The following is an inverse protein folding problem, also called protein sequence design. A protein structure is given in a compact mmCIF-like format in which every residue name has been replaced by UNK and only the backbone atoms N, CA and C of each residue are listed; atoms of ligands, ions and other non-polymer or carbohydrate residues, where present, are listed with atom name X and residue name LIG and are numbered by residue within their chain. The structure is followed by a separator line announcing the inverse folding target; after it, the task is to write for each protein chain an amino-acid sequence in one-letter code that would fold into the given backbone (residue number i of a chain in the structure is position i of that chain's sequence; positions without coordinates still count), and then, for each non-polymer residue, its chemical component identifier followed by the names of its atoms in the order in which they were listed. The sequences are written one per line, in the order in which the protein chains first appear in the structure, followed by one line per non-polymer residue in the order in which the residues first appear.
data_IF_528659730093
#
_entry.id   IF_528659730093
#
_cell.length_a   1.000
_cell.length_b   1.000
_cell.length_c   1.000
_cell.angle_alpha   90.00
_cell.angle_beta   90.00
_cell.angle_gamma   90.00
#
_symmetry.space_group_name_H-M   'P 1'
#
loop_
_entity.id
_entity.type
_entity.pdbx_description
1 polymer ?
#
# COMPACT_ATOMS: atom_id res chain seq x y z
N UNK A 1 -29.26 -49.29 7.77
CA UNK A 1 -27.92 -47.76 7.99
C UNK A 1 -29.43 -47.06 8.93
N UNK A 2 -28.85 -46.79 10.57
CA UNK A 2 -29.50 -46.71 11.21
C UNK A 2 -28.76 -45.06 11.31
N UNK A 3 -29.74 -44.32 11.50
CA UNK A 3 -29.81 -42.75 11.34
C UNK A 3 -30.01 -42.44 13.34
N UNK A 4 -28.88 -42.19 14.07
CA UNK A 4 -29.08 -42.03 15.55
C UNK A 4 -29.66 -40.78 15.18
N UNK A 5 -30.09 -40.12 16.42
CA UNK A 5 -31.26 -38.86 16.82
C UNK A 5 -30.13 -37.75 17.66
N UNK A 6 -30.43 -36.48 16.65
CA UNK A 6 -29.45 -35.53 17.10
C UNK A 6 -28.88 -35.40 18.64
N UNK A 7 -29.92 -35.88 19.74
CA UNK A 7 -29.69 -35.97 20.68
C UNK A 7 -28.19 -36.55 21.29
N UNK A 8 -27.74 -37.79 20.32
CA UNK A 8 -26.67 -38.25 20.99
C UNK A 8 -25.52 -38.30 20.48
N UNK A 9 -25.72 -36.90 19.35
CA UNK A 9 -24.25 -36.07 18.97
C UNK A 9 -23.76 -35.07 20.03
N UNK A 10 -24.22 -34.62 20.99
CA UNK A 10 -23.57 -33.82 22.15
C UNK A 10 -23.15 -34.56 23.13
N UNK A 11 -22.75 -35.99 22.94
CA UNK A 11 -22.20 -36.89 24.09
C UNK A 11 -20.52 -37.09 23.68
N UNK A 12 -20.54 -36.83 22.47
CA UNK A 12 -19.30 -37.49 21.62
C UNK A 12 -17.95 -36.01 21.90
N UNK A 13 -17.02 -36.45 22.22
CA UNK A 13 -16.08 -36.01 22.55
C UNK A 13 -15.32 -35.09 21.32
N UNK A 14 -16.28 -33.65 21.18
CA UNK A 14 -15.11 -32.55 20.44
C UNK A 14 -14.00 -33.10 19.89
N UNK A 15 -13.21 -33.85 19.32
CA UNK A 15 -12.02 -33.75 19.10
C UNK A 15 -11.19 -32.09 19.07
N UNK A 16 -10.56 -31.95 20.03
CA UNK A 16 -9.98 -30.32 20.69
C UNK A 16 -9.11 -30.38 19.24
N UNK A 17 -9.94 -29.66 18.37
CA UNK A 17 -8.76 -29.35 17.09
C UNK A 17 -7.88 -28.11 18.46
N UNK A 18 -6.33 -29.08 17.89
CA UNK A 18 -5.47 -28.00 18.38
C UNK A 18 -5.55 -26.46 18.04
N UNK A 19 -5.40 -26.17 19.13
CA UNK A 19 -4.97 -24.55 18.96
C UNK A 19 -4.33 -24.11 17.88
N UNK A 20 -4.44 -23.82 16.79
CA UNK A 20 -4.03 -22.97 15.46
C UNK A 20 -3.39 -22.22 16.29
N UNK A 21 -1.70 -22.64 16.36
CA UNK A 21 -1.04 -21.73 16.95
C UNK A 21 -1.20 -20.38 16.80
N UNK A 22 -1.55 -19.39 17.80
CA UNK A 22 -1.63 -18.15 17.32
C UNK A 22 -0.10 -17.93 17.01
N UNK A 23 0.23 -17.49 15.61
CA UNK A 23 1.27 -17.64 15.69
C UNK A 23 2.18 -15.74 16.27
N UNK A 24 3.12 -16.41 17.05
CA UNK A 24 3.70 -15.35 18.02
C UNK A 24 3.46 -14.40 17.23
N UNK A 25 2.91 -13.17 17.76
CA UNK A 25 3.15 -11.10 16.79
C UNK A 25 4.67 -11.05 16.72
N UNK A 26 4.88 -10.19 15.74
CA UNK A 26 6.38 -10.18 15.69
C UNK A 26 6.74 -9.23 17.26
N UNK A 27 7.95 -9.18 17.75
CA UNK A 27 8.11 -8.62 18.99
C UNK A 27 7.61 -6.88 18.52
N UNK A 28 7.97 -6.02 19.34
CA UNK A 28 7.53 -4.39 19.27
C UNK A 28 9.35 -3.92 18.85
N UNK A 29 10.19 -4.40 19.14
CA UNK A 29 11.85 -3.80 18.61
C UNK A 29 11.77 -4.62 16.96
N UNK A 30 11.17 -5.34 16.34
CA UNK A 30 11.14 -5.71 15.36
C UNK A 30 10.38 -4.85 14.06
N UNK A 31 9.37 -4.36 14.58
CA UNK A 31 8.79 -3.06 13.74
C UNK A 31 9.43 -2.26 14.07
N UNK A 32 9.93 -1.57 15.39
CA UNK A 32 10.59 -0.43 15.34
C UNK A 32 12.08 -0.23 14.49
N UNK A 33 12.56 -1.80 14.36
CA UNK A 33 13.72 -1.98 13.59
C UNK A 33 13.27 -2.27 11.92
N UNK A 34 11.94 -2.35 11.31
CA UNK A 34 11.62 -2.36 10.14
C UNK A 34 11.54 -0.92 9.55
N UNK A 35 10.17 0.08 10.53
CA UNK A 35 10.57 1.33 10.55
C UNK A 35 11.57 2.02 10.22
N UNK A 36 12.67 1.93 11.41
CA UNK A 36 13.69 2.56 10.89
C UNK A 36 14.56 2.28 9.70
N UNK A 37 14.40 0.89 9.45
CA UNK A 37 15.22 0.29 8.12
C UNK A 37 14.64 1.05 6.65
N UNK A 38 12.83 1.24 6.62
CA UNK A 38 12.32 1.65 5.58
C UNK A 38 12.77 3.40 5.84
N UNK A 39 12.72 3.84 6.55
CA UNK A 39 13.01 5.28 6.98
C UNK A 39 14.73 5.67 6.57
N UNK A 40 15.81 4.71 7.41
CA UNK A 40 16.97 4.44 6.76
C UNK A 40 17.32 4.44 5.02
N UNK A 41 16.33 4.15 4.67
CA UNK A 41 16.58 3.66 2.87
C UNK A 41 15.94 4.89 2.52
N UNK A 42 14.82 5.24 2.72
CA UNK A 42 14.05 6.50 2.54
C UNK A 42 15.10 7.44 2.26
N UNK A 43 16.01 8.26 3.58
CA UNK A 43 16.51 9.21 3.75
C UNK A 43 18.09 8.81 3.01
N UNK A 44 19.05 7.55 2.70
CA UNK A 44 19.64 7.28 1.69
C UNK A 44 19.34 7.45 0.86
N UNK A 45 18.54 7.34 0.00
CA UNK A 45 17.78 7.33 -1.98
C UNK A 45 17.48 9.00 -1.69
N UNK A 46 17.39 9.73 -0.67
CA UNK A 46 16.68 11.52 -0.49
C UNK A 46 17.91 11.75 -0.74
N UNK A 47 19.30 11.51 -0.10
CA UNK A 47 20.81 11.82 0.08
C UNK A 47 21.27 11.97 -1.06
N UNK A 48 21.20 10.84 -1.99
CA UNK A 48 21.79 10.16 -2.93
C UNK A 48 21.32 11.09 -4.65
N UNK A 49 20.08 11.79 -4.23
CA UNK A 49 19.50 12.35 -5.50
C UNK A 49 19.96 14.06 -5.77
N UNK A 50 20.22 14.44 -4.51
CA UNK A 50 21.15 15.84 -5.24
C UNK A 50 21.59 16.34 -6.41
N UNK A 51 20.93 17.08 -7.40
CA UNK A 51 21.58 17.50 -8.61
C UNK A 51 21.40 16.55 -9.92
N UNK A 52 20.12 15.93 -9.69
CA UNK A 52 19.40 14.64 -10.10
C UNK A 52 18.36 15.15 -11.25
N UNK A 53 18.28 16.61 -11.04
CA UNK A 53 16.65 17.50 -11.90
C UNK A 53 16.95 17.21 -13.22
N UNK A 54 17.64 17.02 -13.67
CA UNK A 54 17.68 17.21 -15.70
C UNK A 54 17.32 15.25 -15.75
N UNK A 55 18.00 14.42 -15.45
CA UNK A 55 17.40 13.33 -15.35
C UNK A 55 16.36 12.81 -14.90
N UNK A 56 15.64 12.99 -13.52
CA UNK A 56 14.21 13.46 -13.79
C UNK A 56 13.30 14.09 -14.52
N UNK A 57 13.46 14.73 -15.31
CA UNK A 57 12.84 15.93 -16.36
C UNK A 57 12.90 14.70 -17.44
N UNK A 58 13.96 14.58 -17.39
CA UNK A 58 14.07 13.54 -18.70
C UNK A 58 13.18 12.48 -19.11
N UNK A 59 13.16 11.43 -17.92
CA UNK A 59 12.08 10.40 -17.12
C UNK A 59 10.81 10.83 -17.62
N UNK A 60 10.22 11.61 -16.60
CA UNK A 60 8.88 12.44 -16.39
C UNK A 60 8.29 13.15 -17.80
N UNK A 61 9.21 13.48 -18.90
CA UNK A 61 9.02 13.67 -20.42
C UNK A 61 8.42 12.52 -21.24
N UNK A 62 9.60 11.60 -20.58
CA UNK A 62 9.18 9.85 -21.31
C UNK A 62 8.34 9.65 -21.19
N UNK A 63 7.99 9.21 -19.72
CA UNK A 63 6.58 8.93 -19.18
C UNK A 63 5.32 9.71 -19.76
N UNK A 64 5.22 11.15 -19.77
CA UNK A 64 4.00 11.87 -20.51
C UNK A 64 4.17 11.95 -22.17
N UNK A 65 5.35 11.57 -22.82
CA UNK A 65 5.38 11.32 -24.19
C UNK A 65 4.95 9.82 -24.39
N UNK A 66 4.97 8.86 -23.56
CA UNK A 66 4.45 7.83 -23.88
C UNK A 66 2.75 7.79 -23.28
N UNK A 67 2.32 8.46 -22.66
CA UNK A 67 1.34 8.32 -22.45
C UNK A 67 0.15 8.98 -23.00
N UNK A 68 0.87 10.43 -24.07
CA UNK A 68 0.48 10.78 -24.97
C UNK A 68 -0.02 10.00 -25.87
N UNK A 69 1.31 9.44 -26.49
CA UNK A 69 1.48 8.38 -27.61
C UNK A 69 0.05 7.12 -27.72
N UNK A 70 0.11 6.58 -26.31
CA UNK A 70 -1.56 5.75 -26.45
C UNK A 70 -2.63 6.29 -25.66
N UNK A 71 -2.39 7.53 -25.85
CA UNK A 71 -3.99 8.53 -25.80
C UNK A 71 -4.08 8.07 -24.12
N UNK A 72 -3.28 8.08 -22.81
CA UNK A 72 -4.09 7.82 -21.63
C UNK A 72 -3.37 8.88 -21.14
N UNK A 73 -3.40 10.25 -21.17
CA UNK A 73 -2.80 11.22 -20.81
C UNK A 73 -3.88 12.25 -19.93
N UNK A 74 -4.59 11.61 -18.56
CA UNK A 74 -5.96 12.29 -17.95
C UNK A 74 -5.32 13.63 -17.57
N UNK A 75 -3.71 13.56 -16.84
CA UNK A 75 -3.18 14.73 -16.00
C UNK A 75 -3.80 16.09 -16.24
N UNK A 76 -3.38 16.64 -17.54
CA UNK A 76 -4.10 17.83 -17.95
C UNK A 76 -5.48 18.48 -17.51
N UNK A 77 -6.30 17.86 -18.29
CA UNK A 77 -7.80 17.86 -18.24
C UNK A 77 -8.41 17.47 -16.65
N UNK A 78 -7.81 16.52 -16.01
CA UNK A 78 -8.16 16.56 -14.75
C UNK A 78 -7.58 17.66 -14.01
N UNK A 79 -5.93 17.77 -13.66
CA UNK A 79 -5.36 19.48 -13.43
C UNK A 79 -6.68 20.42 -13.52
N UNK A 80 -6.94 20.89 -14.76
CA UNK A 80 -7.47 22.22 -15.33
C UNK A 80 -8.93 21.71 -14.76
N UNK A 81 -9.37 21.20 -14.60
CA UNK A 81 -11.21 20.72 -14.15
C UNK A 81 -11.19 21.28 -12.47
N UNK A 82 -9.75 20.58 -12.10
CA UNK A 82 -9.73 20.93 -10.39
C UNK A 82 -9.39 22.40 -9.87
N UNK A 83 -8.65 23.09 -10.87
CA UNK A 83 -8.03 24.33 -10.93
C UNK A 83 -9.25 25.58 -10.72
N UNK A 84 -10.33 24.88 -11.63
CA UNK A 84 -12.03 25.56 -11.96
C UNK A 84 -12.67 25.61 -10.62
N UNK A 85 -12.13 24.51 -9.90
CA UNK A 85 -13.18 24.16 -8.31
C UNK A 85 -12.16 24.30 -7.41
N UNK A 86 -11.70 25.95 -6.88
CA UNK A 86 -11.27 25.88 -5.84
C UNK A 86 -11.72 24.65 -4.33
N UNK A 87 -12.78 24.52 -3.75
CA UNK A 87 -12.97 24.42 -3.20
C UNK A 87 -12.82 22.82 -3.13
N UNK A 88 -12.82 21.78 -3.69
CA UNK A 88 -12.35 20.57 -4.71
C UNK A 88 -10.98 20.81 -4.44
N UNK A 89 -10.10 21.39 -5.01
CA UNK A 89 -8.95 21.73 -5.09
C UNK A 89 -8.35 21.19 -3.66
N UNK A 90 -8.75 22.42 -2.97
CA UNK A 90 -8.26 22.32 -1.15
C UNK A 90 -9.07 20.58 -0.85
N UNK A 91 -9.53 20.55 -0.79
CA UNK A 91 -9.73 19.08 -0.75
C UNK A 91 -9.23 17.89 -0.94
N UNK A 92 -8.90 18.01 -2.17
CA UNK A 92 -7.86 17.19 -2.60
C UNK A 92 -6.71 17.17 -2.43
N UNK A 93 -6.06 18.68 -2.24
CA UNK A 93 -4.70 18.33 -1.32
C UNK A 93 -5.06 18.32 0.37
N UNK A 94 -5.94 18.70 0.96
CA UNK A 94 -6.22 17.60 2.15
C UNK A 94 -6.11 16.43 2.12
N UNK A 95 -7.01 15.46 0.82
CA UNK A 95 -6.87 13.98 0.98
C UNK A 95 -5.37 13.85 0.70
N UNK A 96 -4.27 14.25 0.24
CA UNK A 96 -3.49 13.67 -0.48
C UNK A 96 -2.45 14.33 0.69
N UNK A 97 -2.58 15.49 1.36
CA UNK A 97 -1.37 15.48 2.68
C UNK A 97 -1.86 14.55 3.45
N UNK A 98 -3.03 14.18 3.98
CA UNK A 98 -3.74 13.41 5.47
C UNK A 98 -3.47 11.90 4.75
N UNK A 99 -4.57 11.58 4.39
CA UNK A 99 -5.18 10.67 4.61
C UNK A 99 -4.32 9.22 4.53
N UNK A 100 -3.23 9.15 3.80
CA UNK A 100 -1.89 8.23 3.88
C UNK A 100 -1.39 7.69 5.00
N UNK A 101 -1.00 9.20 6.05
CA UNK A 101 -0.21 8.94 6.60
C UNK A 101 -1.30 8.43 7.62
N UNK A 102 -2.67 8.41 7.31
CA UNK A 102 -3.34 8.22 8.60
C UNK A 102 -4.31 6.59 8.27
N UNK A 103 -4.50 6.58 7.47
CA UNK A 103 -5.47 5.07 7.02
C UNK A 103 -4.50 4.08 7.07
N UNK A 104 -3.20 4.20 6.77
CA UNK A 104 -2.46 2.90 6.61
C UNK A 104 -1.54 2.48 8.02
N UNK A 105 -1.26 3.42 8.57
CA UNK A 105 -1.42 2.78 10.19
C UNK A 105 -2.81 2.66 11.37
N UNK A 106 -3.57 2.97 10.78
CA UNK A 106 -5.04 2.63 11.34
C UNK A 106 -5.14 1.29 10.88
N UNK A 107 -4.96 0.67 9.62
CA UNK A 107 -5.43 -1.03 8.97
C UNK A 107 -4.18 -1.43 10.05
N UNK A 108 -2.83 -1.32 9.95
CA UNK A 108 -1.94 -1.90 10.22
C UNK A 108 -2.60 -2.58 11.96
N UNK A 109 -2.78 -1.25 12.79
CA UNK A 109 -2.97 -1.47 13.87
C UNK A 109 -4.78 -2.34 13.89
N UNK A 110 -5.56 -1.89 13.52
CA UNK A 110 -6.59 -2.47 13.54
C UNK A 110 -6.31 -4.33 13.00
N UNK A 111 -5.57 -4.71 11.72
CA UNK A 111 -4.90 -5.70 11.76
C UNK A 111 -4.14 -6.32 12.46
N UNK A 112 -3.39 -5.58 13.50
CA UNK A 112 -2.94 -5.99 14.72
C UNK A 112 -3.87 -6.73 15.72
N UNK A 113 -4.43 -5.96 16.06
CA UNK A 113 -5.76 -6.24 17.21
C UNK A 113 -6.73 -7.22 16.78
N UNK A 114 -7.49 -6.98 15.66
CA UNK A 114 -8.82 -8.11 15.49
C UNK A 114 -8.35 -9.12 14.34
N UNK A 115 -7.16 -9.28 13.49
CA UNK A 115 -6.77 -9.80 12.60
C UNK A 115 -5.65 -10.54 12.44
N UNK A 116 -4.70 -10.85 14.02
CA UNK A 116 -3.13 -10.99 14.03
C UNK A 116 -3.19 -12.27 13.67
N UNK A 117 -4.16 -13.16 12.51
CA UNK A 117 -3.52 -14.41 11.66
C UNK A 117 -2.90 -13.87 10.39
N UNK A 118 -3.33 -12.44 10.07
CA UNK A 118 -2.96 -11.80 8.82
C UNK A 118 -2.16 -10.76 9.27
N UNK A 119 -1.75 -10.18 9.42
CA UNK A 119 -1.24 -9.14 10.70
C UNK A 119 0.05 -9.16 9.82
N UNK A 120 1.07 -10.35 9.85
CA UNK A 120 2.48 -10.43 9.49
C UNK A 120 2.86 -10.29 8.14
N UNK A 121 1.47 -11.21 7.38
CA UNK A 121 1.70 -11.03 5.49
C UNK A 121 1.33 -9.47 5.03
N UNK A 122 0.59 -8.79 5.62
CA UNK A 122 -0.26 -7.46 5.31
C UNK A 122 1.17 -6.67 5.41
N UNK A 123 1.44 -6.53 6.77
CA UNK A 123 3.10 -5.93 7.09
C UNK A 123 3.92 -6.32 6.23
N UNK A 124 4.34 -7.63 5.62
CA UNK A 124 5.52 -7.98 5.03
C UNK A 124 5.01 -7.37 3.64
N UNK A 125 3.70 -7.55 3.00
CA UNK A 125 3.82 -7.38 1.72
C UNK A 125 3.75 -5.54 1.46
N UNK A 126 3.32 -4.88 2.93
CA UNK A 126 3.46 -3.32 2.58
C UNK A 126 4.92 -2.95 2.53
N UNK A 127 5.50 -3.42 3.55
CA UNK A 127 6.99 -3.22 3.69
C UNK A 127 8.19 -4.01 2.27
N UNK A 128 7.69 -4.93 1.74
CA UNK A 128 8.25 -5.36 0.55
C UNK A 128 8.07 -4.52 -0.58
N UNK A 129 6.37 -3.79 -0.99
CA UNK A 129 6.84 -2.94 -1.71
C UNK A 129 7.12 -1.37 -1.72
N UNK A 130 7.15 -0.96 -0.79
CA UNK A 130 7.63 0.24 0.08
C UNK A 130 9.27 0.21 -0.31
N UNK A 131 9.73 -0.73 0.16
CA UNK A 131 11.15 -0.91 -0.07
C UNK A 131 11.83 -1.01 -1.34
N UNK A 132 10.83 -1.25 -2.44
CA UNK A 132 11.04 -1.63 -4.05
C UNK A 132 10.29 -0.45 -4.34
N UNK A 133 9.53 0.29 -4.02
CA UNK A 133 9.26 1.66 -4.72
C UNK A 133 10.47 2.41 -4.47
N UNK A 134 10.69 2.13 -3.28
CA UNK A 134 12.26 3.14 -2.74
C UNK A 134 13.29 3.34 -3.74
N UNK A 135 13.74 1.48 -4.27
CA UNK A 135 14.60 1.65 -4.75
C UNK A 135 14.49 2.01 -6.05
N UNK A 136 12.83 1.68 -6.81
CA UNK A 136 12.56 2.37 -7.86
C UNK A 136 12.86 3.79 -8.16
N UNK A 137 12.47 4.39 -6.88
CA UNK A 137 13.20 6.21 -6.78
C UNK A 137 14.71 6.66 -7.34
N UNK A 138 15.21 5.57 -6.80
CA UNK A 138 16.90 5.89 -6.96
C UNK A 138 17.31 5.19 -8.58
N UNK A 139 16.12 4.23 -8.82
CA UNK A 139 16.92 3.91 -10.38
C UNK A 139 16.33 4.79 -11.84
N UNK A 140 15.03 5.35 -11.26
CA UNK A 140 14.45 5.74 -12.29
C UNK A 140 13.83 7.10 -11.55
N UNK A 141 14.52 8.04 -10.92
CA UNK A 141 13.89 9.64 -10.54
C UNK A 141 13.20 10.15 -11.91
N UNK A 142 11.99 10.61 -11.55
CA UNK A 142 10.78 11.45 -12.11
C UNK A 142 10.31 12.22 -11.92
N UNK A 143 10.74 13.42 -12.43
CA UNK A 143 9.82 14.66 -12.24
C UNK A 143 8.61 14.75 -12.28
N UNK A 144 7.37 15.03 -11.31
CA UNK A 144 5.90 14.53 -11.84
C UNK A 144 5.70 15.97 -12.34
N UNK A 145 3.99 15.33 -13.12
CA UNK A 145 3.92 16.60 -13.79
C UNK A 145 3.42 18.02 -13.51
N UNK A 146 3.37 18.40 -11.86
CA UNK A 146 3.41 19.70 -11.96
C UNK A 146 4.78 20.28 -11.58
N UNK A 147 5.68 19.53 -11.95
CA UNK A 147 7.41 20.48 -11.70
C UNK A 147 7.68 20.21 -13.27
N UNK A 148 7.15 19.53 -14.00
CA UNK A 148 7.76 19.05 -15.20
C UNK A 148 7.62 20.41 -16.10
N UNK A 149 8.84 21.11 -16.38
CA UNK A 149 9.07 22.04 -17.64
C UNK A 149 8.23 21.61 -18.69
N UNK A 150 6.95 23.20 -18.75
CA UNK A 150 6.53 22.61 -19.96
C UNK A 150 5.11 22.37 -19.97
N UNK A 151 4.65 21.31 -19.04
CA UNK A 151 3.85 20.85 -18.71
C UNK A 151 2.28 21.05 -18.92
N UNK A 152 2.19 22.48 -18.14
CA UNK A 152 0.74 23.32 -18.28
C UNK A 152 0.00 22.78 -17.50
N UNK A 153 0.76 22.18 -16.33
CA UNK A 153 -0.07 21.72 -15.39
C UNK A 153 0.05 22.92 -14.10
N UNK A 154 -0.76 22.59 -13.16
CA UNK A 154 -0.78 23.93 -12.10
C UNK A 154 -0.27 22.85 -10.65
N UNK A 155 0.20 23.45 -9.88
CA UNK A 155 1.09 22.65 -8.52
C UNK A 155 -0.66 23.04 -7.60
N UNK A 156 -1.29 22.01 -7.96
CA UNK A 156 -2.39 22.62 -6.75
C UNK A 156 -2.32 22.83 -5.41
N UNK A 157 -1.49 21.81 -5.01
CA UNK A 157 -0.59 21.23 -3.36
C UNK A 157 -0.22 22.80 -3.14
N UNK A 158 0.73 23.65 -3.74
CA UNK A 158 1.21 25.08 -3.66
C UNK A 158 0.05 26.00 -3.84
N UNK A 159 -0.89 25.80 -4.76
CA UNK A 159 -1.71 26.87 -5.28
C UNK A 159 -2.96 27.01 -4.06
N UNK A 160 -3.05 25.98 -2.99
CA UNK A 160 -3.65 25.75 -1.72
C UNK A 160 -3.46 26.05 -1.06
N UNK A 161 -2.28 26.23 -0.26
CA UNK A 161 -1.25 25.75 0.60
C UNK A 161 -2.17 26.80 2.01
N UNK A 162 -2.51 28.20 1.39
CA UNK A 162 -2.83 29.25 2.72
C UNK A 162 -3.75 28.78 3.42
N UNK A 163 -4.52 27.31 2.82
CA UNK A 163 -5.75 26.47 3.29
C UNK A 163 -5.63 25.56 4.23
N UNK A 164 -3.99 25.13 3.87
CA UNK A 164 -3.42 23.69 4.34
C UNK A 164 -2.39 23.79 6.19
N UNK A 165 -2.26 22.73 6.08
CA UNK A 165 -1.33 22.69 7.03
C UNK A 165 -0.16 22.64 6.93
N UNK A 166 0.04 21.90 5.07
CA UNK A 166 1.12 21.65 4.46
C UNK A 166 1.99 22.74 4.03
N UNK A 167 3.17 22.95 4.13
CA UNK A 167 3.76 24.10 2.55
C UNK A 167 4.82 23.94 2.00
N UNK A 168 4.73 24.46 0.50
CA UNK A 168 4.88 24.46 -0.35
C UNK A 168 5.76 23.26 -0.87
N UNK A 169 5.24 22.54 -1.97
CA UNK A 169 5.58 21.98 -3.09
C UNK A 169 5.50 20.47 -2.47
N UNK A 170 5.24 20.30 -0.85
CA UNK A 170 5.46 18.74 -0.53
C UNK A 170 4.54 18.38 0.44
N UNK A 171 3.59 17.52 0.83
CA UNK A 171 3.12 16.83 1.82
C UNK A 171 3.24 16.98 3.09
N UNK A 172 4.47 17.74 3.05
CA UNK A 172 4.87 17.82 4.55
C UNK A 172 4.52 19.07 5.36
N UNK A 173 4.59 18.82 7.14
CA UNK A 173 4.12 19.81 7.61
C UNK A 173 4.97 21.00 7.49
N UNK A 174 4.29 22.08 7.24
CA UNK A 174 5.08 23.60 7.05
C UNK A 174 6.47 23.68 8.23
N UNK A 175 7.49 23.95 7.03
CA UNK A 175 9.03 24.08 7.58
C UNK A 175 9.65 22.33 7.62
N UNK A 176 9.26 21.24 7.08
CA UNK A 176 9.83 20.45 6.52
C UNK A 176 9.96 19.46 5.54
N UNK A 177 9.37 20.70 4.18
CA UNK A 177 9.01 20.44 3.13
C UNK A 177 10.46 20.08 2.53
N UNK A 178 11.80 20.21 2.73
CA UNK A 178 13.46 19.83 2.88
C UNK A 178 13.23 17.97 3.34
N UNK A 179 12.37 17.96 3.66
CA UNK A 179 12.13 16.13 4.57
C UNK A 179 11.55 15.44 3.33
N UNK A 180 10.65 15.65 2.59
CA UNK A 180 10.29 15.06 0.93
C UNK A 180 10.64 14.74 0.23
N UNK A 181 10.94 14.16 -0.61
CA UNK A 181 11.79 13.75 -2.11
C UNK A 181 10.66 13.90 -3.37
N UNK A 182 10.94 15.05 -4.12
CA UNK A 182 9.90 15.75 -5.09
C UNK A 182 10.02 14.77 -6.59
N UNK A 183 11.43 14.44 -6.50
CA UNK A 183 11.43 13.21 -7.95
C UNK A 183 11.31 11.96 -7.74
N UNK A 184 10.33 11.23 -6.76
CA UNK A 184 10.21 10.12 -6.46
C UNK A 184 8.66 9.83 -6.61
N UNK A 185 8.41 10.09 -8.28
CA UNK A 185 7.05 9.77 -8.92
C UNK A 185 6.68 8.33 -8.86
N UNK A 186 7.73 7.60 -9.58
CA UNK A 186 7.43 6.22 -10.09
C UNK A 186 8.28 5.29 -9.24
N UNK A 187 7.44 4.16 -8.69
CA UNK A 187 5.98 3.84 -8.66
C UNK A 187 5.08 4.93 -7.59
N UNK A 188 4.05 5.17 -8.10
CA UNK A 188 3.63 6.04 -6.65
C UNK A 188 2.70 4.76 -5.56
N UNK A 189 3.48 5.08 -4.61
CA UNK A 189 3.32 4.59 -3.04
C UNK A 189 2.06 5.43 -2.72
N UNK A 190 1.38 6.61 -2.81
CA UNK A 190 0.07 6.73 -2.56
C UNK A 190 -0.97 6.03 -3.20
N UNK A 191 -0.86 5.61 -4.20
CA UNK A 191 -1.99 4.40 -4.84
C UNK A 191 -1.52 2.89 -4.07
N UNK A 192 -0.12 2.68 -4.28
CA UNK A 192 -0.12 1.27 -3.86
C UNK A 192 -0.60 1.33 -2.13
N UNK A 193 -0.62 2.26 -1.75
CA UNK A 193 -0.60 1.98 0.40
C UNK A 193 -2.26 1.98 0.26
N UNK A 194 -2.79 2.71 -0.37
CA UNK A 194 -4.33 2.92 -0.75
C UNK A 194 -5.07 1.60 -1.37
N UNK A 195 -4.30 1.28 -1.95
CA UNK A 195 -4.68 -0.36 -2.67
C UNK A 195 -4.73 -1.41 -1.61
N UNK A 196 -3.13 -1.16 -1.11
CA UNK A 196 -3.08 -2.24 0.17
C UNK A 196 -4.21 -1.95 1.41
N UNK A 197 -4.53 -0.72 1.80
CA UNK A 197 -5.27 -0.86 2.60
C UNK A 197 -6.89 -0.77 2.29
N UNK A 198 -7.43 -0.22 0.91
CA UNK A 198 -9.01 -0.87 0.46
C UNK A 198 -8.82 -2.13 0.66
N UNK A 199 -8.25 -2.76 0.04
CA UNK A 199 -7.97 -4.39 -0.29
C UNK A 199 -7.95 -5.41 1.21
N UNK A 200 -7.31 -4.61 2.33
CA UNK A 200 -7.26 -5.44 3.06
C UNK A 200 -8.79 -5.29 4.38
N UNK A 201 -9.37 -3.73 4.08
CA UNK A 201 -10.50 -3.64 4.52
C UNK A 201 -11.44 -4.19 3.77
N UNK A 202 -11.64 -4.10 2.59
CA UNK A 202 -12.88 -5.42 1.82
C UNK A 202 -12.63 -6.76 2.38
N UNK A 203 -11.62 -7.14 2.31
CA UNK A 203 -11.40 -8.77 2.98
C UNK A 203 -11.73 -8.77 4.24
N UNK A 204 -11.15 -8.23 4.91
CA UNK A 204 -11.31 -8.48 6.46
C UNK A 204 -12.30 -7.70 7.24
N UNK A 205 -13.02 -6.39 6.66
CA UNK A 205 -14.15 -5.92 7.90
C UNK A 205 -15.19 -6.58 8.02
N UNK A 206 -15.65 -6.11 8.73
CA UNK A 206 -17.29 -7.05 8.87
C UNK A 206 -18.73 -6.27 8.13
N UNK A 207 -18.48 -4.76 8.44
CA UNK A 207 -19.45 -4.25 7.76
C UNK A 207 -19.41 -4.20 6.52
N UNK A 208 -20.52 -4.15 5.09
CA UNK A 208 -20.24 -3.97 3.85
C UNK A 208 -20.17 -2.48 3.23
N UNK A 209 -19.96 -1.30 4.49
CA UNK A 209 -20.02 0.12 4.29
C UNK A 209 -18.30 0.09 4.13
N UNK A 210 -17.67 -0.29 4.86
CA UNK A 210 -16.02 -0.14 5.03
C UNK A 210 -15.50 -0.98 4.08
N UNK A 211 -16.07 -2.23 3.90
CA UNK A 211 -15.46 -2.88 2.38
C UNK A 211 -15.60 -1.86 1.30
N UNK A 212 -16.45 -1.42 0.88
CA UNK A 212 -16.78 -0.82 -0.09
C UNK A 212 -16.12 0.78 -0.04
N UNK A 213 -15.99 1.65 1.27
CA UNK A 213 -15.21 2.45 0.84
C UNK A 213 -14.09 1.84 1.27
N UNK A 214 -13.36 0.83 1.50
CA UNK A 214 -11.94 0.56 1.13
C UNK A 214 -11.73 0.50 0.25
N UNK A 215 -12.43 -0.18 -1.15
CA UNK A 215 -12.71 0.09 -2.77
C UNK A 215 -12.35 1.13 -2.93
N UNK A 216 -13.07 1.93 -2.97
CA UNK A 216 -13.40 3.46 -3.46
C UNK A 216 -12.00 4.38 -2.96
N UNK A 217 -11.34 3.86 -1.86
CA UNK A 217 -9.99 4.63 -1.05
C UNK A 217 -8.97 4.80 -2.81
N UNK A 218 -8.26 3.37 -3.18
CA UNK A 218 -8.05 3.81 -3.99
C UNK A 218 -7.69 4.45 -5.47
N UNK A 219 -9.15 4.38 -5.73
CA UNK A 219 -9.82 5.09 -6.86
C UNK A 219 -9.64 6.74 -6.53
N UNK A 220 -10.39 7.01 -5.86
CA UNK A 220 -9.89 8.77 -4.98
C UNK A 220 -8.85 9.00 -4.93
N UNK A 221 -7.64 8.15 -4.17
CA UNK A 221 -6.39 8.47 -4.22
C UNK A 221 -5.80 8.95 -5.67
N UNK A 222 -5.67 7.89 -6.85
CA UNK A 222 -5.70 7.59 -7.85
C UNK A 222 -6.15 8.98 -8.76
N UNK A 223 -7.33 9.00 -8.66
CA UNK A 223 -8.23 10.76 -9.24
C UNK A 223 -7.24 11.93 -8.20
N UNK A 224 -7.42 12.11 -6.96
CA UNK A 224 -6.36 13.15 -6.30
C UNK A 224 -5.14 13.20 -6.56
N UNK A 225 -4.48 12.26 -6.67
CA UNK A 225 -2.89 12.29 -7.08
C UNK A 225 -2.39 12.89 -8.37
N UNK A 226 -3.18 12.65 -9.62
CA UNK A 226 -3.02 12.75 -10.93
C UNK A 226 -3.66 13.90 -11.46
N UNK A 227 -4.65 14.60 -11.00
CA UNK A 227 -5.68 15.55 -10.60
C UNK A 227 -4.81 17.14 -10.19
N UNK A 228 -4.25 16.63 -9.15
CA UNK A 228 -3.37 17.55 -8.50
C UNK A 228 -1.99 17.84 -8.53
N UNK A 229 -1.29 17.00 -10.00
CA UNK A 229 0.22 16.85 -10.67
C UNK A 229 0.59 16.28 -10.36
N UNK A 230 0.70 15.13 -9.15
CA UNK A 230 1.38 14.83 -8.08
C UNK A 230 2.04 13.40 -8.67
N UNK A 231 1.50 13.03 -9.51
CA UNK A 231 1.73 11.63 -10.34
C UNK A 231 1.21 11.19 -11.62
N UNK A 232 1.69 11.11 -12.81
CA UNK A 232 1.36 10.38 -13.94
C UNK A 232 0.47 8.87 -13.71
N UNK A 233 -0.56 9.42 -14.81
CA UNK A 233 -1.26 7.55 -14.55
C UNK A 233 -0.75 6.65 -14.75
N UNK A 234 0.71 6.42 -15.34
CA UNK A 234 1.84 5.65 -15.64
C UNK A 234 2.43 5.23 -14.03
N UNK A 235 2.44 6.06 -13.30
CA UNK A 235 2.92 5.80 -11.89
C UNK A 235 2.03 5.39 -10.94
N UNK A 236 1.03 5.84 -10.90
CA UNK A 236 -0.39 5.26 -10.26
C UNK A 236 -0.49 3.64 -10.85
N UNK A 237 -0.15 2.94 -11.97
CA UNK A 237 -0.48 1.99 -12.56
C UNK A 237 0.79 1.40 -12.20
N UNK A 238 2.00 1.53 -12.32
CA UNK A 238 3.05 1.15 -11.49
C UNK A 238 3.09 0.85 -10.03
N UNK A 239 2.41 1.73 -9.42
CA UNK A 239 2.29 1.35 -7.83
C UNK A 239 1.31 0.11 -7.86
N UNK A 240 0.01 0.42 -8.53
CA UNK A 240 -1.16 -0.92 -8.53
C UNK A 240 -0.38 -2.40 -9.26
N UNK A 241 0.42 -2.58 -10.15
CA UNK A 241 0.99 -3.73 -10.13
C UNK A 241 1.75 -4.11 -8.96
N UNK A 242 2.70 -3.20 -8.83
CA UNK A 242 3.72 -3.63 -7.61
C UNK A 242 2.96 -3.97 -6.29
N UNK A 243 1.98 -3.35 -5.95
CA UNK A 243 1.36 -3.74 -4.47
C UNK A 243 0.72 -5.31 -4.96
N UNK A 244 -0.05 -5.72 -6.55
CA UNK A 244 -0.51 -6.60 -7.08
C UNK A 244 0.84 -7.69 -6.79
N UNK A 245 1.72 -7.38 -7.52
CA UNK A 245 2.89 -8.48 -6.82
C UNK A 245 3.24 -9.01 -6.07
N UNK A 246 3.44 -7.58 -4.97
CA UNK A 246 3.70 -8.29 -3.46
C UNK A 246 2.99 -9.16 -2.74
N UNK A 247 1.18 -8.20 -2.77
CA UNK A 247 0.13 -9.17 -2.72
C UNK A 247 0.31 -10.87 -3.47
N UNK A 248 0.59 -11.20 -4.24
CA UNK A 248 0.40 -12.54 -4.76
C UNK A 248 1.22 -13.25 -4.05
N UNK A 249 2.92 -12.45 -3.90
CA UNK A 249 3.68 -13.24 -3.16
C UNK A 249 3.87 -13.83 -2.33
N UNK A 250 3.37 -12.92 -1.16
CA UNK A 250 2.74 -13.07 0.20
C UNK A 250 1.93 -13.79 0.28
N UNK A 251 0.75 -13.89 -0.34
CA UNK A 251 -0.12 -15.19 -0.79
C UNK A 251 0.13 -16.75 -1.28
N UNK A 252 0.99 -16.42 -1.75
CA UNK A 252 1.92 -17.44 -2.42
C UNK A 252 2.38 -18.35 -0.78
N UNK A 253 3.81 -17.59 -0.51
CA UNK A 253 4.23 -17.86 0.73
C UNK A 253 3.38 -18.54 1.99
N UNK A 254 2.04 -17.96 2.07
CA UNK A 254 0.97 -18.24 3.24
C UNK A 254 0.35 -19.88 2.73
N UNK A 255 0.23 -19.86 1.50
CA UNK A 255 -0.37 -20.95 0.90
C UNK A 255 0.78 -22.27 1.19
N UNK A 256 1.90 -22.25 0.67
CA UNK A 256 3.02 -23.29 0.83
C UNK A 256 3.04 -23.58 2.12
N UNK A 257 3.25 -22.19 3.22
CA UNK A 257 3.31 -22.49 4.39
C UNK A 257 2.09 -23.37 5.29
N UNK A 258 0.96 -23.06 4.48
CA UNK A 258 -0.50 -24.26 5.03
C UNK A 258 -0.18 -25.42 4.69
N UNK A 259 0.10 -25.69 3.89
CA UNK A 259 0.15 -27.32 2.91
C UNK A 259 1.00 -27.73 3.56
N UNK A 260 2.43 -26.91 3.66
CA UNK A 260 3.43 -27.58 4.49
C UNK A 260 2.98 -27.92 6.09
N UNK A 261 2.48 -27.35 6.65
CA UNK A 261 1.84 -27.79 8.37
C UNK A 261 1.03 -28.98 7.99
N UNK A 262 0.04 -28.58 6.90
CA UNK A 262 -0.96 -29.75 6.55
C UNK A 262 -0.21 -30.82 6.44
N UNK A 263 0.42 -31.26 5.81
CA UNK A 263 1.62 -32.16 5.34
C UNK A 263 2.17 -32.94 6.86
N UNK A 264 2.79 -31.96 7.57
CA UNK A 264 3.61 -32.33 8.50
C UNK A 264 2.35 -33.71 9.69
N UNK A 265 1.21 -32.72 9.92
CA UNK A 265 0.25 -33.40 10.57
C UNK A 265 -0.26 -34.60 10.49
N UNK A 266 -0.54 -34.88 8.61
CA UNK A 266 -0.50 -35.96 8.24
C UNK A 266 0.09 -37.16 8.67
N UNK A 267 1.18 -36.53 7.90
CA UNK A 267 2.59 -37.57 8.27
C UNK A 267 2.61 -38.05 10.18
N UNK A 268 2.79 -37.14 10.97
CA UNK A 268 2.34 -37.45 12.28
C UNK A 268 1.28 -38.19 13.01
N UNK A 269 0.00 -37.82 12.13
CA UNK A 269 -1.24 -38.86 12.39
C UNK A 269 -0.77 -39.69 12.56
N UNK A 270 -0.15 -40.61 10.86
CA UNK A 270 -0.27 -41.95 10.22
C UNK A 270 1.00 -42.76 10.86
N UNK A 271 2.38 -41.61 11.44
CA UNK A 271 2.91 -42.51 12.47
C UNK A 271 2.40 -42.71 13.59
N UNK A 272 1.40 -41.91 14.33
CA UNK A 272 0.75 -42.15 15.62
C UNK A 272 -0.12 -43.35 15.64
N UNK A 273 -0.81 -43.69 14.47
CA UNK A 273 -1.96 -45.10 14.45
C UNK A 273 -1.12 -45.94 13.58
N UNK A 274 0.14 -46.42 13.64
CA UNK A 274 0.91 -47.70 13.05
C UNK A 274 1.37 -48.52 14.58
N UNK A 275 0.01 -49.37 14.36
CA UNK A 275 0.73 -50.60 15.44
C UNK A 275 2.05 -50.72 15.75
N UNK A 276 2.50 -50.72 17.37
CA UNK A 276 3.91 -50.91 18.04
C UNK A 276 4.28 -52.67 17.42
N UNK A 277 5.20 -52.84 16.67
CA UNK A 277 5.48 -54.60 16.79
C UNK A 277 5.76 -54.73 18.13
N UNK A 278 4.86 -55.90 18.53
CA UNK A 278 5.02 -56.66 19.62
C UNK A 278 6.23 -57.53 19.43
#
# INVERSE_FOLDING_TARGET
MVILPASVRRLLPRPSMPSIARRALPRWWAELLLVGMVYGVYETSRGLQRGWDARADRNGQSIQRWENVVHLAPEQSLNELLDRLPVLAVLAAYFYATLHYIVTPVVLVWLYRAHPGHYRSARTWLAGMTLTALIGYWRFPTTPPRLLPHAGIHDTVADVEQWGWWSGQTSAPQGLGGLINEYAAMPSLHVGWALWSGWLLFRHARHWSVGGLGLAYPVLTTLVVVATGNHFLADALAGVLLTMLFGSLTGLARGIGRHAVASRHAVASKKAARPRPG
#
